data_IF_722721366058
#
_entry.id   IF_722721366058
#
_cell.length_a   1.000
_cell.length_b   1.000
_cell.length_c   1.000
_cell.angle_alpha   90.00
_cell.angle_beta   90.00
_cell.angle_gamma   90.00
#
_symmetry.space_group_name_H-M   'P 1'
#
loop_
_entity.id
_entity.type
_entity.pdbx_description
1 polymer ?
#
# COMPACT_ATOMS: atom_id res chain seq x y z
N UNK A 1 7.50 6.99 -23.25
CA UNK A 1 6.31 6.40 -22.38
C UNK A 1 6.62 5.19 -20.96
N UNK A 2 7.16 5.09 -19.75
CA UNK A 2 7.73 4.30 -19.68
C UNK A 2 7.09 3.28 -18.88
N UNK A 3 6.59 1.74 -19.49
CA UNK A 3 6.11 1.01 -19.31
C UNK A 3 6.80 -0.14 -18.35
N UNK A 4 6.66 -0.97 -17.67
CA UNK A 4 7.52 -1.79 -16.58
C UNK A 4 6.46 -2.81 -15.76
N UNK A 5 6.17 -3.74 -16.78
CA UNK A 5 5.32 -4.87 -16.39
C UNK A 5 5.75 -5.81 -15.42
N UNK A 6 5.46 -6.06 -14.09
CA UNK A 6 6.24 -6.77 -12.82
C UNK A 6 5.08 -6.53 -12.05
N UNK A 7 5.29 -7.80 -11.24
CA UNK A 7 4.34 -8.55 -9.45
C UNK A 7 4.73 -7.70 -8.95
N UNK A 8 3.84 -8.02 -7.35
CA UNK A 8 3.11 -7.44 -6.33
C UNK A 8 3.06 -6.21 -6.16
N UNK A 9 1.91 -5.65 -5.82
CA UNK A 9 1.49 -4.56 -5.25
C UNK A 9 1.17 -3.54 -4.02
N UNK A 10 1.56 -2.32 -3.74
CA UNK A 10 1.32 -1.54 -2.70
C UNK A 10 0.37 -0.54 -3.11
N UNK A 11 -0.56 -0.34 -2.05
CA UNK A 11 -1.50 0.85 -2.59
C UNK A 11 -1.98 1.93 -1.75
N UNK A 12 -1.79 2.79 -2.11
CA UNK A 12 -1.68 4.05 -1.44
C UNK A 12 -2.51 5.20 -1.46
N UNK A 13 -3.44 6.04 -0.59
CA UNK A 13 -4.35 6.97 -0.82
C UNK A 13 -3.07 8.52 -0.80
N UNK A 14 -3.68 9.39 -0.99
CA UNK A 14 -3.41 10.95 -1.39
C UNK A 14 -2.53 11.08 -0.03
N UNK A 15 -1.22 11.82 -0.07
CA UNK A 15 -0.50 12.64 1.40
C UNK A 15 0.65 12.24 1.11
N UNK A 16 1.23 12.55 2.19
CA UNK A 16 3.15 11.86 2.45
C UNK A 16 3.04 10.22 2.46
N UNK A 17 2.07 9.89 2.69
CA UNK A 17 2.20 8.24 2.65
C UNK A 17 3.14 7.57 1.34
N UNK A 18 3.03 8.14 0.18
CA UNK A 18 3.37 7.89 -0.92
C UNK A 18 5.01 7.57 -0.74
N UNK A 19 5.79 8.32 -0.28
CA UNK A 19 7.28 8.44 0.32
C UNK A 19 7.73 6.99 1.10
N UNK A 20 6.65 6.96 2.18
CA UNK A 20 6.95 6.14 3.09
C UNK A 20 6.93 4.43 2.26
N UNK A 21 6.15 4.63 1.91
CA UNK A 21 5.99 3.23 0.27
C UNK A 21 6.61 2.76 -0.79
N UNK A 22 7.67 4.03 -0.89
CA UNK A 22 8.48 4.20 -2.24
C UNK A 22 9.80 3.68 -1.02
N UNK A 23 9.73 4.36 -0.14
CA UNK A 23 11.03 3.76 0.95
C UNK A 23 11.07 2.73 1.14
N UNK A 24 10.04 1.82 1.03
CA UNK A 24 9.93 0.57 1.76
C UNK A 24 10.10 -0.29 0.41
N UNK A 25 9.60 0.29 -0.96
CA UNK A 25 9.47 -0.52 -2.51
C UNK A 25 11.09 -0.51 -2.94
N UNK A 26 12.00 0.23 -2.17
CA UNK A 26 13.88 0.35 -2.24
C UNK A 26 14.22 -0.42 -1.77
N UNK A 27 13.90 -0.71 -0.84
CA UNK A 27 14.28 -1.95 -0.19
C UNK A 27 14.09 -2.77 -0.56
N UNK A 28 12.74 -3.44 -0.45
CA UNK A 28 12.09 -4.80 -1.33
C UNK A 28 13.21 -4.92 -2.37
N UNK A 29 13.77 -3.85 -3.48
CA UNK A 29 14.09 -3.87 -4.79
C UNK A 29 15.32 -4.05 -4.55
N UNK A 30 16.02 -3.43 -3.33
CA UNK A 30 17.24 -4.21 -2.99
C UNK A 30 17.78 -5.44 -2.48
N UNK A 31 17.01 -6.20 -2.02
CA UNK A 31 16.48 -7.59 -1.70
C UNK A 31 16.47 -8.24 -3.05
N UNK A 32 15.82 -8.17 -4.23
CA UNK A 32 15.62 -8.55 -5.00
C UNK A 32 14.00 -9.78 -5.13
N UNK A 33 13.24 -8.95 -4.25
CA UNK A 33 12.01 -8.98 -4.04
C UNK A 33 10.93 -8.03 -5.41
N UNK A 34 10.62 -8.48 -6.41
CA UNK A 34 9.86 -7.45 -7.53
C UNK A 34 8.61 -7.13 -6.58
N UNK A 35 8.32 -5.76 -6.34
CA UNK A 35 7.44 -5.03 -5.71
C UNK A 35 6.58 -4.04 -6.80
N UNK A 36 5.51 -3.32 -6.36
CA UNK A 36 5.31 -2.25 -7.54
C UNK A 36 4.41 -1.34 -6.31
N UNK A 37 4.54 -0.16 -6.45
CA UNK A 37 3.40 0.92 -5.62
C UNK A 37 2.54 1.54 -6.48
N UNK A 38 1.84 1.55 -6.29
CA UNK A 38 0.33 2.10 -6.91
C UNK A 38 -0.06 3.02 -5.92
N UNK A 39 -0.18 4.77 -6.28
CA UNK A 39 -0.99 5.48 -5.54
C UNK A 39 -2.55 5.32 -6.55
N UNK A 40 -3.35 5.53 -5.59
CA UNK A 40 -4.81 5.95 -5.29
C UNK A 40 -5.59 6.56 -4.43
N UNK A 41 -5.18 8.00 -5.23
CA UNK A 41 -5.87 8.85 -4.70
C UNK A 41 -7.91 9.39 -4.31
N UNK A 42 -8.26 8.59 -5.30
CA UNK A 42 -9.83 8.20 -5.27
C UNK A 42 -10.06 6.90 -5.77
N UNK A 43 -10.55 5.81 -4.94
CA UNK A 43 -11.15 4.64 -4.97
C UNK A 43 -12.55 4.60 -5.87
N UNK A 44 -13.30 5.59 -5.76
CA UNK A 44 -14.47 5.74 -7.07
C UNK A 44 -14.40 6.23 -7.96
N UNK A 45 -13.24 6.85 -8.18
CA UNK A 45 -12.92 6.73 -10.01
C UNK A 45 -11.87 6.15 -10.33
N UNK A 46 -11.34 5.06 -9.70
CA UNK A 46 -10.93 4.18 -9.83
C UNK A 46 -11.58 3.08 -10.25
N UNK A 47 -12.27 2.60 -9.58
CA UNK A 47 -13.61 2.08 -9.68
C UNK A 47 -14.34 2.36 -10.79
N UNK A 48 -14.85 3.51 -11.18
CA UNK A 48 -15.35 3.48 -12.47
C UNK A 48 -14.53 3.30 -13.78
N UNK A 49 -13.57 3.09 -13.47
CA UNK A 49 -12.48 2.72 -14.79
C UNK A 49 -12.66 1.16 -15.33
N UNK A 50 -12.37 1.18 -16.77
CA UNK A 50 -13.02 -0.24 -17.28
C UNK A 50 -11.92 -1.03 -16.64
N UNK A 51 -12.40 -2.56 -16.52
CA UNK A 51 -11.89 -3.40 -16.09
C UNK A 51 -10.62 -3.72 -16.25
N UNK A 52 -10.40 -3.73 -17.82
CA UNK A 52 -9.22 -3.50 -18.50
C UNK A 52 -8.16 -2.67 -17.73
N UNK A 53 -8.29 -1.50 -17.26
CA UNK A 53 -7.27 -0.86 -16.88
C UNK A 53 -7.26 -1.38 -14.97
N UNK A 54 -8.45 -1.29 -14.81
CA UNK A 54 -7.87 -1.65 -12.82
C UNK A 54 -7.49 -3.21 -12.90
N UNK A 55 -7.74 -3.97 -13.62
CA UNK A 55 -6.74 -5.44 -13.75
C UNK A 55 -5.40 -5.07 -14.56
N UNK A 56 -5.24 -3.73 -15.25
CA UNK A 56 -3.95 -3.83 -15.53
C UNK A 56 -3.06 -3.05 -14.53
N UNK A 57 -4.06 -2.13 -13.57
CA UNK A 57 -3.21 -1.58 -12.45
C UNK A 57 -2.70 -2.56 -10.86
N UNK A 58 -4.15 -3.57 -10.94
CA UNK A 58 -3.87 -4.44 -9.94
C UNK A 58 -4.20 -5.66 -10.25
N UNK A 59 -3.53 -6.58 -10.90
CA UNK A 59 -3.71 -7.92 -11.46
C UNK A 59 -3.95 -8.77 -10.39
N UNK A 60 -4.99 -9.30 -10.87
CA UNK A 60 -5.76 -10.21 -9.71
C UNK A 60 -5.19 -11.90 -9.32
N UNK A 61 -3.91 -12.01 -10.27
CA UNK A 61 -3.12 -12.92 -9.92
C UNK A 61 -2.11 -12.73 -9.35
N UNK A 62 -2.29 -11.42 -8.54
CA UNK A 62 -0.89 -10.11 -7.62
C UNK A 62 -2.09 -10.59 -6.27
N UNK A 63 -2.16 -11.44 -5.59
CA UNK A 63 -2.74 -11.81 -4.08
C UNK A 63 -1.30 -11.25 -3.18
N UNK A 64 -0.87 -10.95 -2.98
CA UNK A 64 0.26 -10.13 -2.23
C UNK A 64 0.31 -8.90 -2.00
N UNK A 65 -0.23 -8.33 -1.05
CA UNK A 65 -0.94 -6.69 -1.38
C UNK A 65 -1.14 -6.13 0.22
N UNK A 66 -0.04 -5.17 -0.15
CA UNK A 66 -0.32 -4.15 1.12
C UNK A 66 -0.37 -2.92 0.91
N UNK A 67 -1.64 -2.40 2.01
CA UNK A 67 -2.31 -0.90 1.84
C UNK A 67 -1.60 -0.17 3.08
N UNK A 68 -1.08 1.13 2.38
CA UNK A 68 -0.54 2.16 3.60
C UNK A 68 -1.48 3.14 3.77
N UNK A 69 -2.19 3.32 4.78
CA UNK A 69 -3.04 4.64 4.88
C UNK A 69 -2.90 5.83 6.52
N UNK A 70 -3.16 6.59 6.60
CA UNK A 70 -3.12 7.03 8.09
C UNK A 70 -4.45 7.60 8.42
N UNK A 71 -5.31 6.27 7.89
CA UNK A 71 -6.51 6.49 8.62
C UNK A 71 -7.19 5.26 8.96
N UNK A 72 -8.43 4.39 8.91
CA UNK A 72 -8.86 3.34 9.02
C UNK A 72 -9.17 1.87 8.04
N UNK A 73 -9.00 0.92 8.21
CA UNK A 73 -8.79 -0.59 7.03
C UNK A 73 -10.31 -0.27 6.59
N UNK A 74 -11.26 0.51 6.64
CA UNK A 74 -12.77 0.11 5.82
C UNK A 74 -12.99 -0.22 4.91
N UNK A 75 -12.24 0.65 4.21
CA UNK A 75 -12.40 0.86 2.58
C UNK A 75 -11.42 -0.32 1.96
N UNK A 76 -10.79 -0.52 2.35
CA UNK A 76 -9.32 -1.42 1.84
C UNK A 76 -9.42 -2.92 1.54
N UNK A 77 -10.67 -3.46 2.38
CA UNK A 77 -10.46 -4.85 1.73
C UNK A 77 -10.72 -5.31 0.77
N UNK A 78 -11.50 -4.49 0.05
CA UNK A 78 -11.98 -5.24 -1.70
C UNK A 78 -11.07 -4.71 -2.03
N UNK A 79 -9.96 -4.49 -1.62
CA UNK A 79 -8.10 -4.87 -3.04
C UNK A 79 -7.01 -5.25 -2.38
N UNK A 80 -7.16 -5.49 -0.97
CA UNK A 80 -5.98 -6.69 -0.21
C UNK A 80 -6.24 -7.87 -0.19
N UNK A 81 -8.01 -8.38 -0.04
CA UNK A 81 -8.41 -9.34 -0.11
C UNK A 81 -7.99 -10.31 1.00
N UNK A 82 -7.96 -11.82 1.07
CA UNK A 82 -8.05 -12.71 2.20
C UNK A 82 -6.34 -12.35 2.71
N UNK A 83 -5.19 -12.35 1.77
CA UNK A 83 -4.21 -12.54 1.93
C UNK A 83 -3.30 -10.76 2.56
N UNK A 84 -4.16 -9.76 1.88
CA UNK A 84 -3.40 -8.76 2.62
C UNK A 84 -3.27 -8.59 3.75
N UNK A 85 -2.17 -6.79 3.91
CA UNK A 85 -2.42 -6.33 4.82
C UNK A 85 -2.53 -4.61 4.65
N UNK A 86 -2.92 -4.39 5.89
CA UNK A 86 -3.27 -3.09 6.33
C UNK A 86 -2.70 -2.53 6.77
N UNK A 87 -1.75 -1.18 6.76
CA UNK A 87 -0.97 -0.71 7.85
C UNK A 87 -1.46 0.99 7.89
N UNK A 88 -2.10 1.02 8.89
CA UNK A 88 -2.72 2.30 9.15
C UNK A 88 -3.16 2.57 10.96
N UNK A 89 -4.49 3.45 10.70
CA UNK A 89 -4.63 3.69 12.46
C UNK A 89 -5.66 2.41 12.65
N UNK A 90 -6.01 1.93 14.00
CA UNK A 90 -6.95 0.89 14.44
C UNK A 90 -8.16 1.71 15.43
N UNK A 91 -7.78 3.21 15.34
CA UNK A 91 -8.89 3.90 16.60
C UNK A 91 -8.65 5.45 16.19
N UNK A 92 -9.40 6.56 17.14
CA UNK A 92 -8.75 7.64 17.16
C UNK A 92 -7.14 8.12 17.40
N UNK A 93 -7.32 9.19 16.59
CA UNK A 93 -6.03 10.26 16.39
C UNK A 93 -5.63 9.89 18.00
N UNK A 94 -4.14 10.79 17.91
CA UNK A 94 -3.43 11.38 18.97
C UNK A 94 -3.27 12.80 18.70
N UNK A 95 -3.08 13.45 20.08
CA UNK A 95 -2.54 14.92 19.84
C UNK A 95 -0.98 14.63 20.25
N UNK A 96 -0.08 15.26 19.34
CA UNK A 96 1.35 15.81 19.11
C UNK A 96 1.86 15.41 17.96
N UNK A 97 2.85 15.86 17.74
CA UNK A 97 3.82 15.88 16.45
C UNK A 97 3.30 14.49 15.59
N UNK A 98 3.99 15.08 14.25
CA UNK A 98 3.00 13.79 13.15
C UNK A 98 3.72 12.69 12.74
N UNK A 99 5.08 12.94 13.55
CA UNK A 99 6.43 11.92 13.86
C UNK A 99 6.00 10.77 14.64
N UNK A 100 5.71 11.51 16.28
CA UNK A 100 5.38 10.65 17.11
C UNK A 100 3.78 9.98 16.97
N UNK A 101 2.89 10.73 16.14
CA UNK A 101 1.97 9.96 15.86
C UNK A 101 1.72 8.70 15.23
N UNK A 102 2.64 8.92 13.96
CA UNK A 102 2.77 7.89 13.18
C UNK A 102 3.55 6.69 13.62
N UNK A 103 4.78 7.09 14.54
CA UNK A 103 5.16 6.11 15.36
C UNK A 103 4.64 5.46 16.15
N UNK A 104 3.64 5.88 17.13
CA UNK A 104 2.10 5.25 17.80
C UNK A 104 1.44 4.62 17.14
N UNK A 105 0.95 4.58 15.51
CA UNK A 105 0.18 4.24 15.42
C UNK A 105 1.28 2.55 14.37
N UNK A 106 2.48 2.69 13.93
CA UNK A 106 3.38 1.51 13.36
C UNK A 106 3.25 2.41 11.44
N UNK A 107 3.26 3.47 11.81
CA UNK A 107 3.21 3.72 10.16
C UNK A 107 4.27 4.93 9.57
N UNK A 108 4.75 3.09 9.16
CA UNK A 108 6.70 3.73 9.34
C UNK A 108 6.80 2.73 7.60
N UNK A 109 8.18 3.07 7.02
CA UNK A 109 9.13 2.20 6.13
C UNK A 109 9.03 0.71 6.33
N UNK A 110 9.39 0.56 7.81
CA UNK A 110 9.70 -0.64 8.49
C UNK A 110 8.66 -1.38 8.22
N UNK A 111 7.10 -0.93 8.77
CA UNK A 111 6.41 -2.02 8.85
C UNK A 111 5.79 -2.13 7.92
N UNK A 112 5.51 -1.57 6.74
CA UNK A 112 5.20 -1.51 5.40
C UNK A 112 6.52 -2.44 4.62
N UNK A 113 7.69 -2.69 4.79
CA UNK A 113 8.42 -3.73 3.84
C UNK A 113 8.26 -4.74 5.18
N UNK A 114 7.71 -5.16 6.40
CA UNK A 114 8.18 -6.28 6.92
C UNK A 114 6.65 -7.13 6.47
N UNK A 115 5.16 -6.13 6.37
CA UNK A 115 4.09 -6.94 6.11
C UNK A 115 4.34 -7.00 4.48
N UNK A 116 4.98 -6.14 3.85
CA UNK A 116 5.33 -6.94 2.41
C UNK A 116 5.75 -8.50 2.26
N UNK A 117 6.98 -8.84 3.55
CA UNK A 117 7.87 -9.76 3.20
C UNK A 117 6.84 -10.96 4.17
N UNK A 118 5.76 -10.68 4.66
CA UNK A 118 4.65 -11.17 5.40
C UNK A 118 3.33 -12.08 4.19
N UNK A 119 2.91 -11.05 2.91
CA UNK A 119 2.14 -11.49 2.26
C UNK A 119 2.76 -12.08 1.24
N UNK A 120 4.28 -12.51 1.59
CA UNK A 120 5.12 -12.84 0.22
C UNK A 120 5.14 -14.39 0.04
N UNK A 121 5.30 -14.63 1.85
CA UNK A 121 5.54 -16.10 2.08
C UNK A 121 4.36 -16.99 1.64
#
# INVERSE_FOLDING_TARGET
MNWCRFRRQSVVPFGRQPTLCVAAYEKLTAEGIKARVVSMPCMELFQAQPKAYRDEVLPPTVTARVACEAGIRMSWDRYLGLTGRFIGMEGFGASGPYDQVYAKFGINAEAVDKAAKAVIG
#
